data_IF_611627109000
#
_entry.id   IF_611627109000
#
_cell.length_a   1.000
_cell.length_b   1.000
_cell.length_c   1.000
_cell.angle_alpha   90.00
_cell.angle_beta   90.00
_cell.angle_gamma   90.00
#
_symmetry.space_group_name_H-M   'P 1'
#
loop_
_entity.id
_entity.type
_entity.pdbx_description
1 polymer ?
#
# COMPACT_ATOMS: atom_id res chain seq x y z
N UNK A 1 -15.56 7.99 -23.83
CA UNK A 1 -15.00 6.65 -23.54
C UNK A 1 -15.32 6.44 -22.53
N UNK A 2 -16.14 4.94 -22.17
CA UNK A 2 -16.61 4.82 -20.71
C UNK A 2 -15.38 3.83 -20.10
N UNK A 3 -14.74 4.01 -18.98
CA UNK A 3 -13.75 3.23 -18.19
C UNK A 3 -14.39 3.02 -16.49
N UNK A 4 -14.19 1.31 -16.24
CA UNK A 4 -14.52 1.06 -14.61
C UNK A 4 -13.97 1.36 -13.72
N UNK A 5 -14.22 1.49 -12.76
CA UNK A 5 -13.64 1.76 -11.32
C UNK A 5 -13.45 0.51 -10.51
N UNK A 6 -12.72 -0.33 -9.44
CA UNK A 6 -13.39 -1.31 -8.96
C UNK A 6 -13.76 -0.77 -7.48
N UNK A 7 -15.17 -0.58 -7.41
CA UNK A 7 -15.54 -0.27 -6.01
C UNK A 7 -15.59 -0.82 -4.61
N UNK A 8 -15.05 -2.30 -5.06
CA UNK A 8 -15.09 -3.13 -3.45
C UNK A 8 -13.39 -2.80 -2.85
N UNK A 9 -13.89 -3.20 -1.53
CA UNK A 9 -12.54 -2.58 -1.06
C UNK A 9 -12.21 -4.30 -0.04
N UNK A 10 -12.77 -5.10 -0.52
CA UNK A 10 -12.41 -6.66 0.22
C UNK A 10 -11.23 -7.43 -0.66
N UNK A 11 -10.28 -6.96 -0.52
CA UNK A 11 -8.95 -7.49 -1.52
C UNK A 11 -9.49 -9.05 -2.09
N UNK A 12 -9.79 -10.03 -1.05
CA UNK A 12 -10.17 -11.22 -1.47
C UNK A 12 -11.34 -11.38 -2.77
N UNK A 13 -12.04 -10.88 -2.90
CA UNK A 13 -12.87 -10.20 -4.21
C UNK A 13 -12.25 -9.37 -5.15
N UNK A 14 -11.40 -8.95 -5.00
CA UNK A 14 -10.30 -8.22 -6.14
C UNK A 14 -9.97 -9.16 -6.75
N UNK A 15 -10.42 -9.50 -8.59
CA UNK A 15 -9.41 -10.17 -9.68
C UNK A 15 -7.71 -8.62 -9.41
N UNK A 16 -6.60 -9.62 -10.14
CA UNK A 16 -5.33 -9.28 -10.16
C UNK A 16 -5.18 -7.41 -11.05
N UNK A 17 -5.84 -7.89 -12.07
CA UNK A 17 -6.54 -6.72 -12.61
C UNK A 17 -6.99 -5.02 -12.06
N UNK A 18 -8.13 -5.55 -11.03
CA UNK A 18 -8.79 -4.65 -10.24
C UNK A 18 -7.89 -3.72 -9.53
N UNK A 19 -6.72 -4.48 -8.62
CA UNK A 19 -5.57 -4.51 -7.39
C UNK A 19 -4.84 -3.61 -8.14
N UNK A 20 -4.34 -4.08 -9.49
CA UNK A 20 -3.51 -3.41 -10.16
C UNK A 20 -4.04 -1.66 -10.64
N UNK A 21 -5.08 -1.63 -10.93
CA UNK A 21 -5.86 -0.34 -10.99
C UNK A 21 -5.69 0.65 -9.87
N UNK A 22 -6.13 0.15 -8.47
CA UNK A 22 -5.95 0.29 -7.04
C UNK A 22 -4.70 1.00 -7.02
N UNK A 23 -3.46 -0.15 -6.98
CA UNK A 23 -2.23 0.20 -6.62
C UNK A 23 -1.75 1.15 -7.60
N UNK A 24 -2.09 1.45 -9.19
CA UNK A 24 -1.66 2.32 -10.36
C UNK A 24 -2.30 3.52 -9.96
N UNK A 25 -3.35 4.00 -9.26
CA UNK A 25 -3.61 5.28 -8.81
C UNK A 25 -3.25 5.78 -8.03
N UNK A 26 -2.50 5.37 -7.17
CA UNK A 26 -2.03 5.66 -5.72
C UNK A 26 -0.49 5.56 -5.75
N UNK A 27 0.28 5.17 -7.04
CA UNK A 27 1.89 4.99 -7.40
C UNK A 27 2.18 6.25 -8.51
N UNK A 28 3.32 6.60 -8.17
CA UNK A 28 3.99 7.62 -9.04
C UNK A 28 4.48 6.78 -10.33
N UNK A 29 4.47 7.41 -11.85
CA UNK A 29 4.88 6.78 -12.41
C UNK A 29 6.51 6.69 -12.63
N UNK A 30 6.76 5.84 -13.29
CA UNK A 30 8.01 5.81 -13.22
C UNK A 30 8.70 6.18 -14.65
N UNK A 31 7.98 6.37 -15.78
CA UNK A 31 8.28 6.58 -16.94
C UNK A 31 8.13 7.82 -16.63
N UNK A 32 7.47 8.95 -16.32
CA UNK A 32 7.36 9.99 -16.52
C UNK A 32 7.27 11.24 -14.47
N UNK A 33 8.55 11.87 -14.61
CA UNK A 33 7.98 13.09 -13.12
C UNK A 33 7.23 13.32 -12.45
N UNK A 34 5.92 13.97 -13.38
CA UNK A 34 4.91 14.69 -13.06
C UNK A 34 3.72 14.01 -12.84
N UNK A 35 3.74 12.66 -13.00
CA UNK A 35 2.36 11.72 -13.04
C UNK A 35 2.32 11.44 -11.13
N UNK A 36 1.65 12.11 -10.89
CA UNK A 36 1.52 11.43 -8.99
C UNK A 36 0.60 9.59 -9.09
N UNK A 37 -0.06 9.45 -10.18
CA UNK A 37 -0.79 8.66 -10.01
C UNK A 37 -1.33 8.16 -11.47
N UNK A 38 -2.42 6.86 -11.83
CA UNK A 38 -3.10 6.55 -12.96
C UNK A 38 -4.25 7.57 -12.68
N UNK A 39 -4.54 8.51 -13.97
CA UNK A 39 -5.49 9.10 -14.12
C UNK A 39 -6.58 9.12 -15.23
N UNK A 40 -7.70 9.11 -15.50
CA UNK A 40 -8.60 8.86 -16.51
C UNK A 40 -7.78 10.04 -17.78
N UNK A 41 -7.73 9.59 -19.06
CA UNK A 41 -7.09 10.39 -20.68
C UNK A 41 -8.22 11.56 -20.55
N UNK A 42 -8.10 12.35 -20.99
CA UNK A 42 -9.67 13.29 -21.57
C UNK A 42 -10.54 12.82 -22.21
N UNK A 43 -11.97 12.89 -22.23
CA UNK A 43 -12.76 12.60 -22.74
C UNK A 43 -13.29 11.18 -22.27
N UNK A 44 -12.42 10.55 -21.29
CA UNK A 44 -12.86 9.15 -20.73
C UNK A 44 -13.55 9.53 -18.97
N UNK A 45 -14.60 8.72 -19.41
CA UNK A 45 -15.18 8.89 -17.97
C UNK A 45 -15.92 8.00 -17.20
N UNK A 46 -15.32 7.72 -15.83
CA UNK A 46 -15.20 6.61 -14.90
C UNK A 46 -16.08 6.23 -14.30
N UNK A 47 -16.87 4.66 -14.16
CA UNK A 47 -18.35 4.85 -13.22
C UNK A 47 -17.93 3.74 -12.37
N UNK A 48 -18.10 3.58 -11.18
CA UNK A 48 -17.64 2.51 -10.19
C UNK A 48 -18.05 1.06 -11.01
N UNK A 49 -17.94 -0.04 -11.06
CA UNK A 49 -18.42 -1.18 -11.75
C UNK A 49 -19.52 -1.83 -10.74
N UNK A 50 -19.79 -1.23 -9.61
CA UNK A 50 -21.10 -1.90 -9.03
C UNK A 50 -22.23 -1.26 -8.72
N UNK A 51 -22.25 -0.25 -9.89
CA UNK A 51 -22.94 1.18 -10.12
C UNK A 51 -23.90 0.02 -11.05
N UNK A 52 -25.10 0.11 -11.30
CA UNK A 52 -26.39 -0.32 -12.34
C UNK A 52 -25.99 0.92 -13.72
N UNK A 53 -25.36 0.02 -14.68
CA UNK A 53 -25.33 0.28 -16.31
C UNK A 53 -26.65 0.60 -16.64
N UNK A 54 -26.78 2.29 -16.44
CA UNK A 54 -27.79 2.63 -16.82
C UNK A 54 -27.49 3.19 -18.50
N UNK A 55 -28.14 2.58 -19.19
CA UNK A 55 -27.70 2.78 -20.86
C UNK A 55 -28.25 3.76 -21.35
N UNK A 56 -29.33 4.97 -20.24
CA UNK A 56 -29.76 6.28 -20.71
C UNK A 56 -28.98 6.93 -20.77
N UNK A 57 -28.12 6.58 -21.60
CA UNK A 57 -27.74 8.13 -22.92
C UNK A 57 -28.31 8.48 -24.14
N UNK A 58 -28.89 9.65 -24.11
CA UNK A 58 -29.43 9.74 -25.36
C UNK A 58 -28.85 9.73 -26.94
N UNK A 59 -29.19 8.43 -27.61
CA UNK A 59 -29.12 7.92 -29.09
C UNK A 59 -28.70 9.78 -30.10
N UNK A 60 -27.57 10.35 -29.83
CA UNK A 60 -27.83 10.75 -30.98
C UNK A 60 -25.99 10.64 -31.41
N UNK A 61 -26.58 9.67 -32.89
CA UNK A 61 -25.50 9.48 -34.16
C UNK A 61 -25.52 8.47 -34.74
N UNK A 62 -26.34 8.35 -35.46
CA UNK A 62 -26.57 7.34 -36.82
C UNK A 62 -25.46 6.20 -37.18
N UNK A 63 -26.26 4.82 -37.40
CA UNK A 63 -26.03 4.01 -38.10
C UNK A 63 -24.50 3.64 -38.59
N UNK A 64 -24.63 1.84 -38.12
CA UNK A 64 -23.45 1.45 -39.28
C UNK A 64 -22.71 0.96 -38.21
N UNK A 65 -22.83 -0.30 -37.72
CA UNK A 65 -21.33 -1.38 -37.58
C UNK A 65 -21.60 -2.19 -36.66
N UNK A 66 -21.70 -3.84 -37.53
CA UNK A 66 -21.37 -5.12 -36.29
C UNK A 66 -21.96 -5.24 -34.58
N UNK A 67 -22.48 -6.83 -34.74
CA UNK A 67 -22.94 -6.69 -33.85
C UNK A 67 -20.90 -7.04 -32.57
N UNK A 68 -21.06 -5.98 -32.46
CA UNK A 68 -20.20 -5.74 -31.20
C UNK A 68 -21.05 -6.31 -29.78
N UNK A 69 -20.11 -7.47 -29.42
CA UNK A 69 -20.91 -8.06 -27.93
C UNK A 69 -21.22 -7.40 -27.05
N UNK A 70 -21.78 -7.46 -26.00
CA UNK A 70 -22.60 -6.46 -25.12
C UNK A 70 -21.32 -6.80 -23.76
N UNK A 71 -20.60 -6.42 -23.98
CA UNK A 71 -18.78 -6.34 -23.46
C UNK A 71 -19.13 -5.30 -22.29
N UNK A 72 -19.39 -6.00 -20.86
CA UNK A 72 -18.81 -4.38 -19.77
C UNK A 72 -17.72 -3.76 -20.48
N UNK A 73 -17.98 -2.37 -19.99
CA UNK A 73 -16.60 -1.48 -20.19
C UNK A 73 -15.42 -2.26 -19.68
N UNK A 74 -14.11 -1.87 -19.98
CA UNK A 74 -12.79 -2.55 -19.41
C UNK A 74 -12.13 -1.55 -18.29
N UNK A 75 -11.63 -2.23 -17.25
CA UNK A 75 -11.02 -1.12 -16.52
C UNK A 75 -10.59 -0.43 -16.88
N UNK A 76 -10.04 1.02 -15.90
CA UNK A 76 -8.67 2.32 -16.24
C UNK A 76 -7.82 1.94 -16.26
N UNK A 77 -7.19 1.09 -17.62
CA UNK A 77 -6.03 0.85 -18.00
C UNK A 77 -4.76 1.58 -18.38
N UNK A 78 -5.16 3.26 -18.60
CA UNK A 78 -4.26 4.42 -19.72
C UNK A 78 -4.73 5.46 -18.79
N UNK A 79 -3.48 5.84 -18.73
CA UNK A 79 -3.10 7.58 -17.55
C UNK A 79 -3.32 8.04 -18.34
N UNK A 80 -3.46 9.90 -18.66
CA UNK A 80 -3.25 10.80 -18.80
C UNK A 80 -1.82 11.28 -19.06
N UNK A 81 -0.75 10.30 -18.72
CA UNK A 81 0.69 10.72 -19.25
C UNK A 81 0.59 9.92 -20.25
N UNK A 82 -0.33 9.37 -20.75
CA UNK A 82 0.63 8.16 -22.06
C UNK A 82 0.89 6.51 -21.76
N UNK A 83 1.07 6.48 -19.95
CA UNK A 83 1.51 5.64 -20.07
C UNK A 83 0.57 3.90 -19.17
N UNK A 84 0.89 2.99 -18.72
CA UNK A 84 -0.44 2.02 -18.37
C UNK A 84 0.29 1.78 -17.00
N UNK A 85 -0.65 0.63 -16.60
CA UNK A 85 -0.40 0.23 -15.52
C UNK A 85 1.02 -0.28 -14.78
N UNK A 86 1.88 -0.97 -15.72
CA UNK A 86 3.04 -1.16 -15.30
C UNK A 86 4.09 -0.06 -15.06
N UNK A 87 3.98 0.93 -15.59
CA UNK A 87 4.90 2.77 -15.74
C UNK A 87 4.11 2.77 -14.32
N UNK A 88 2.78 2.54 -13.54
CA UNK A 88 2.45 3.05 -12.45
C UNK A 88 2.53 1.94 -11.29
N UNK A 89 3.77 0.96 -11.21
CA UNK A 89 3.96 0.16 -10.28
C UNK A 89 3.14 -0.54 -9.50
N UNK A 90 2.43 -0.88 -10.84
CA UNK A 90 0.84 -2.34 -10.90
C UNK A 90 1.66 -3.47 -11.65
N UNK A 91 3.34 -3.76 -12.27
CA UNK A 91 3.19 -4.99 -13.05
C UNK A 91 3.78 -5.74 -11.97
N UNK A 92 2.98 -6.73 -12.01
CA UNK A 92 2.92 -7.90 -11.05
C UNK A 92 4.14 -9.03 -11.91
N UNK A 93 4.36 -9.25 -12.81
CA UNK A 93 5.63 -9.71 -13.56
C UNK A 93 6.66 -9.02 -13.01
N UNK A 94 6.96 -8.16 -12.69
CA UNK A 94 8.78 -7.09 -12.04
C UNK A 94 8.08 -6.98 -10.67
N UNK A 95 7.17 -7.13 -9.87
CA UNK A 95 7.37 -7.28 -8.72
C UNK A 95 6.97 -8.43 -8.10
N UNK A 96 7.41 -8.47 -6.66
CA UNK A 96 6.88 -10.08 -6.36
C UNK A 96 5.51 -9.96 -5.59
N UNK A 97 5.37 -10.96 -5.90
CA UNK A 97 3.59 -11.02 -5.12
C UNK A 97 3.46 -10.44 -3.62
N UNK A 98 4.25 -10.44 -2.77
CA UNK A 98 4.07 -10.34 -1.65
C UNK A 98 4.31 -8.69 -1.56
N UNK A 99 4.79 -8.29 -2.29
CA UNK A 99 5.42 -6.65 -2.40
C UNK A 99 3.95 -5.83 -3.18
N UNK A 100 3.52 -6.74 -4.46
CA UNK A 100 2.65 -6.46 -5.23
C UNK A 100 0.87 -6.33 -4.33
N UNK A 101 0.68 -7.81 -3.09
CA UNK A 101 0.14 -7.48 -2.02
C UNK A 101 0.19 -6.27 -1.29
N UNK A 102 1.14 -6.13 -0.87
CA UNK A 102 1.78 -4.66 0.30
C UNK A 102 1.12 -3.60 -0.49
N UNK A 103 1.18 -3.61 -1.59
CA UNK A 103 0.82 -1.98 -2.58
C UNK A 103 -0.72 -2.32 -2.61
N UNK A 104 -1.15 -3.39 -2.71
CA UNK A 104 -2.70 -3.68 -2.81
C UNK A 104 -3.25 -3.18 -1.62
N UNK A 105 -3.21 -3.42 -0.24
CA UNK A 105 -3.68 -3.24 1.38
C UNK A 105 -3.88 -1.95 1.14
N UNK A 106 -2.54 -1.39 0.93
CA UNK A 106 -2.10 0.18 1.27
C UNK A 106 -3.40 1.05 0.08
N UNK A 107 -3.45 0.82 -1.39
CA UNK A 107 -4.43 1.16 -2.08
C UNK A 107 -5.64 0.60 -1.78
N UNK A 108 -5.76 -0.20 -1.17
CA UNK A 108 -7.65 -0.49 -1.02
C UNK A 108 -8.02 0.66 0.30
N UNK A 109 -6.87 0.47 1.36
CA UNK A 109 -7.21 1.53 2.30
C UNK A 109 -6.91 3.50 2.25
N UNK A 110 -6.34 4.13 1.55
CA UNK A 110 -6.39 4.75 0.50
C UNK A 110 -7.89 4.74 -0.32
N UNK A 111 -8.39 3.79 -1.27
CA UNK A 111 -9.76 4.20 -1.47
C UNK A 111 -10.64 4.25 -0.64
N UNK A 112 -10.62 3.38 0.78
CA UNK A 112 -11.63 3.02 1.40
C UNK A 112 -12.19 4.51 2.31
N UNK A 113 -10.64 5.47 2.52
CA UNK A 113 -10.86 7.23 2.48
C UNK A 113 -11.31 7.46 1.69
N UNK A 114 -11.40 7.81 0.51
CA UNK A 114 -11.77 8.74 -0.35
C UNK A 114 -13.43 8.34 -0.46
N UNK A 115 -13.78 6.68 -0.60
CA UNK A 115 -15.15 6.62 -0.55
C UNK A 115 -15.65 7.19 0.60
N UNK A 116 -15.51 7.01 1.95
CA UNK A 116 -15.76 7.87 3.10
C UNK A 116 -16.23 9.22 3.04
N UNK A 117 -15.34 10.06 2.01
CA UNK A 117 -15.87 11.50 1.77
C UNK A 117 -16.36 11.69 0.62
N UNK A 118 -16.66 10.49 -0.09
CA UNK A 118 -17.32 10.71 -1.44
C UNK A 118 -16.74 11.36 -2.39
N UNK A 119 -15.18 10.83 -2.61
CA UNK A 119 -14.13 11.17 -3.54
C UNK A 119 -13.61 10.28 -4.06
N UNK A 120 -13.85 8.98 -4.34
CA UNK A 120 -13.45 7.89 -4.67
C UNK A 120 -13.50 8.26 -6.55
N UNK A 121 -14.68 8.73 -7.21
CA UNK A 121 -13.86 9.39 -8.83
C UNK A 121 -13.28 10.23 -8.58
N UNK A 122 -13.03 11.12 -7.82
CA UNK A 122 -12.21 12.20 -7.83
C UNK A 122 -10.83 12.15 -7.94
N UNK A 123 -9.86 12.08 -9.15
CA UNK A 123 -8.58 11.51 -9.28
C UNK A 123 -8.06 12.83 -8.77
N UNK A 124 -8.40 13.82 -9.04
CA UNK A 124 -7.81 15.07 -8.68
C UNK A 124 -7.56 15.29 -7.40
N UNK A 125 -8.38 14.63 -6.24
CA UNK A 125 -7.96 15.27 -4.85
C UNK A 125 -6.75 14.07 -4.20
N UNK A 126 -6.23 14.84 -3.32
CA UNK A 126 -5.48 14.46 -2.34
C UNK A 126 -5.46 15.70 -1.06
N UNK A 127 -5.40 14.67 0.10
CA UNK A 127 -4.89 15.29 1.55
C UNK A 127 -3.81 14.66 1.92
N UNK A 128 -3.10 14.94 3.47
CA UNK A 128 -2.29 14.31 3.95
C UNK A 128 -1.78 12.54 4.55
N UNK A 129 -3.55 12.32 5.06
CA UNK A 129 -3.73 11.16 4.79
C UNK A 129 -3.35 10.37 3.43
N UNK A 130 -4.14 10.27 2.53
CA UNK A 130 -3.88 9.92 0.84
C UNK A 130 -2.22 10.42 0.72
N UNK A 131 -1.82 11.26 1.11
CA UNK A 131 -0.11 11.70 0.58
C UNK A 131 0.49 10.42 1.32
N UNK A 132 -0.04 10.13 3.06
CA UNK A 132 0.77 9.91 3.72
C UNK A 132 0.89 8.10 3.13
N UNK A 133 -0.31 7.24 2.92
CA UNK A 133 -0.54 6.26 2.42
C UNK A 133 0.31 6.03 0.37
N UNK A 134 -0.12 7.16 -0.13
CA UNK A 134 1.08 6.85 -1.22
C UNK A 134 2.84 6.93 -1.07
N UNK A 135 3.30 7.61 0.28
CA UNK A 135 4.26 7.02 0.71
C UNK A 135 5.08 5.63 1.20
N UNK A 136 3.75 5.18 1.45
CA UNK A 136 3.85 4.12 1.45
C UNK A 136 4.09 2.99 0.85
N UNK A 137 3.57 3.33 -0.57
CA UNK A 137 3.47 2.50 -1.60
C UNK A 137 5.00 3.04 -2.23
N UNK A 138 5.84 3.32 -2.04
CA UNK A 138 7.54 3.42 -2.32
C UNK A 138 8.09 2.40 -1.86
N UNK A 139 8.95 1.55 -2.61
CA UNK A 139 9.98 0.50 -1.80
C UNK A 139 10.56 2.17 -1.55
N UNK A 140 11.04 1.61 -0.04
CA UNK A 140 11.90 2.03 0.57
C UNK A 140 13.31 1.78 -0.13
N UNK A 141 14.54 2.86 -0.26
CA UNK A 141 15.61 2.89 -0.63
C UNK A 141 16.21 2.09 0.15
N UNK A 142 16.54 0.75 0.14
CA UNK A 142 17.12 -0.06 1.26
C UNK A 142 16.68 0.05 2.85
N UNK A 143 16.33 0.18 3.09
CA UNK A 143 16.81 0.02 4.94
C UNK A 143 17.94 -0.51 5.03
N UNK A 144 18.74 0.33 4.83
CA UNK A 144 20.59 -0.48 5.01
C UNK A 144 20.27 -0.97 6.73
N UNK A 145 20.26 -2.17 6.92
CA UNK A 145 20.34 -2.99 7.90
C UNK A 145 20.43 -2.00 9.08
N UNK A 146 19.12 -1.88 9.77
CA UNK A 146 19.29 -1.95 11.55
C UNK A 146 19.51 -3.05 11.73
N UNK A 147 20.76 -2.96 11.82
CA UNK A 147 21.34 -4.43 12.55
C UNK A 147 21.06 -3.83 13.73
N UNK A 148 19.83 -4.31 14.63
CA UNK A 148 19.75 -5.07 15.63
C UNK A 148 20.70 -5.84 16.01
N UNK A 149 21.89 -6.45 15.65
CA UNK A 149 22.99 -6.79 15.66
C UNK A 149 24.07 -5.94 16.80
N UNK A 150 24.06 -4.53 16.59
CA UNK A 150 24.52 -3.74 17.18
C UNK A 150 24.62 -3.53 18.42
N UNK A 151 23.10 -4.23 18.98
CA UNK A 151 22.73 -3.55 20.69
C UNK A 151 22.33 -4.87 21.62
N UNK A 152 23.18 -5.77 21.02
CA UNK A 152 23.30 -6.75 22.09
C UNK A 152 24.97 -7.52 22.07
N UNK A 153 25.93 -6.74 21.97
CA UNK A 153 27.42 -6.82 22.15
C UNK A 153 27.99 -5.59 23.21
N UNK A 154 27.38 -4.63 23.85
CA UNK A 154 28.14 -4.19 24.78
C UNK A 154 27.06 -4.73 26.10
N UNK A 155 27.78 -5.61 26.63
CA UNK A 155 27.61 -6.28 28.35
C UNK A 155 28.55 -7.24 28.41
N UNK A 156 30.06 -6.90 28.88
CA UNK A 156 30.91 -7.51 29.89
C UNK A 156 31.53 -7.88 29.15
N UNK A 157 32.75 -6.92 28.87
CA UNK A 157 34.24 -7.12 29.29
C UNK A 157 34.08 -6.99 30.72
N UNK A 158 34.31 -7.97 31.29
CA UNK A 158 35.65 -7.71 32.85
C UNK A 158 35.32 -9.42 33.42
N UNK A 159 36.59 -10.26 33.25
CA UNK A 159 36.75 -10.68 34.11
C UNK A 159 37.79 -11.69 33.95
N UNK A 160 39.42 -10.98 33.96
CA UNK A 160 40.14 -12.15 33.86
C UNK A 160 40.81 -11.90 35.41
N UNK A 161 40.75 -12.41 36.36
CA UNK A 161 41.45 -13.04 37.61
C UNK A 161 41.64 -14.11 38.13
N UNK A 162 42.32 -14.97 38.73
CA UNK A 162 42.24 -15.76 39.73
C UNK A 162 42.26 -17.43 38.51
N UNK A 163 43.31 -17.99 38.10
CA UNK A 163 44.02 -18.85 38.71
C UNK A 163 43.69 -20.05 39.90
N UNK A 164 43.73 -21.01 39.70
CA UNK A 164 43.59 -22.32 40.74
C UNK A 164 43.49 -22.59 41.95
N UNK A 165 41.98 -23.44 42.18
CA UNK A 165 42.52 -24.06 43.45
C UNK A 165 41.08 -25.53 43.43
N UNK A 166 41.25 -26.64 43.50
CA UNK A 166 40.80 -27.60 43.95
C UNK A 166 38.94 -27.92 44.40
N UNK A 167 38.55 -29.02 44.04
CA UNK A 167 37.82 -29.81 44.79
C UNK A 167 36.71 -29.00 45.57
N UNK A 168 35.35 -29.94 45.31
CA UNK A 168 34.71 -30.42 46.51
C UNK A 168 33.65 -29.31 46.95
N UNK A 169 32.13 -28.78 46.54
CA UNK A 169 31.34 -28.96 47.44
C UNK A 169 29.95 -27.59 47.37
N UNK A 170 28.68 -28.03 47.72
CA UNK A 170 27.30 -27.24 47.37
C UNK A 170 26.77 -26.23 46.96
N UNK A 171 26.46 -26.50 46.08
CA UNK A 171 24.59 -26.37 46.61
C UNK A 171 24.07 -25.15 46.76
N UNK A 172 23.18 -24.81 45.54
CA UNK A 172 22.11 -24.07 46.26
C UNK A 172 21.94 -22.50 46.60
N UNK A 173 20.30 -21.41 45.57
CA UNK A 173 20.12 -20.70 46.54
C UNK A 173 20.37 -19.18 46.04
N UNK A 174 19.77 -18.59 44.98
CA UNK A 174 18.60 -17.44 46.03
C UNK A 174 17.92 -16.69 44.13
N UNK A 175 16.40 -16.93 44.06
CA UNK A 175 15.46 -16.16 44.74
C UNK A 175 15.00 -15.27 43.79
N UNK A 176 14.08 -14.74 43.16
CA UNK A 176 12.94 -14.30 43.13
C UNK A 176 13.45 -12.50 43.02
N UNK A 177 12.97 -11.86 42.57
CA UNK A 177 11.78 -10.45 42.84
C UNK A 177 11.44 -10.16 41.62
N UNK A 178 10.21 -10.32 41.02
CA UNK A 178 8.90 -8.96 41.62
C UNK A 178 9.18 -7.70 39.92
N UNK A 179 8.84 -7.88 38.50
CA UNK A 179 7.36 -7.50 38.71
C UNK A 179 6.83 -5.95 39.41
N UNK A 180 6.64 -4.63 38.50
CA UNK A 180 6.44 -3.91 39.32
C UNK A 180 6.23 -2.44 38.44
N UNK A 181 5.23 -2.20 37.81
CA UNK A 181 4.77 -1.25 37.22
C UNK A 181 4.82 0.46 37.74
N UNK A 182 4.49 1.19 37.21
CA UNK A 182 4.12 2.84 38.05
C UNK A 182 4.85 4.18 37.87
N UNK A 183 5.18 5.12 36.77
CA UNK A 183 3.99 5.74 36.67
C UNK A 183 3.73 6.76 38.04
N UNK A 184 4.61 7.97 37.96
CA UNK A 184 3.98 9.38 38.22
C UNK A 184 5.17 10.81 38.34
N UNK A 185 5.02 11.45 37.33
CA UNK A 185 4.98 12.88 37.75
C UNK A 185 6.31 13.28 38.33
N UNK A 186 6.75 14.80 38.06
CA UNK A 186 6.37 16.33 38.44
C UNK A 186 7.35 16.59 39.55
N UNK A 187 8.17 17.75 40.04
CA UNK A 187 8.51 18.49 38.92
C UNK A 187 9.31 19.40 40.30
N UNK A 188 10.09 20.57 39.50
CA UNK A 188 11.26 20.99 40.04
C UNK A 188 11.93 22.02 41.49
N UNK A 189 12.99 21.88 41.76
CA UNK A 189 13.51 23.12 42.34
C UNK A 189 14.88 23.00 41.88
#
# INVERSE_FOLDING_TARGET
MKALYPASHEIPSLSDEQLAVKIARHSRCTACSSCPGLRPPPGVYVTLDSEPQDDTLPEDSTELHSKVDNASPPYLSNCVCGHDLSEHGADQSSIDPEEFGRRGRVAVRADELLKDEDKLLDFAYTDDHISGLRRQMQIPPSSRESSISDALGSLGEDAQCAKDFSDLRHARQCRLRQAGTCYRQRHPF
#
